data_IF_448191259305
#
_entry.id   IF_448191259305
#
_cell.length_a   1.000
_cell.length_b   1.000
_cell.length_c   1.000
_cell.angle_alpha   90.00
_cell.angle_beta   90.00
_cell.angle_gamma   90.00
#
_symmetry.space_group_name_H-M   'P 1'
#
loop_
_entity.id
_entity.type
_entity.pdbx_description
1 polymer ?
#
# COMPACT_ATOMS: atom_id res chain seq x y z
N UNK A 1 -15.65 12.89 14.72
CA UNK A 1 -14.78 12.34 13.92
C UNK A 1 -13.72 12.47 14.40
N UNK A 2 -12.85 11.20 14.60
CA UNK A 2 -11.77 11.37 15.46
C UNK A 2 -10.61 12.76 14.52
N UNK A 3 -9.87 13.06 15.31
CA UNK A 3 -8.84 13.84 14.38
C UNK A 3 -7.82 13.12 13.77
N UNK A 4 -7.84 11.88 14.21
CA UNK A 4 -6.71 11.25 12.88
C UNK A 4 -7.31 11.06 11.45
N UNK A 5 -8.64 11.26 10.95
CA UNK A 5 -8.87 11.72 9.76
C UNK A 5 -8.87 12.99 9.18
N UNK A 6 -8.71 13.60 9.78
CA UNK A 6 -8.34 15.09 9.43
C UNK A 6 -7.47 15.74 9.01
N UNK A 7 -6.14 14.46 9.47
CA UNK A 7 -4.57 14.83 8.74
C UNK A 7 -4.66 14.02 7.69
N UNK A 8 -4.40 15.15 6.82
CA UNK A 8 -4.08 14.55 5.36
C UNK A 8 -2.48 13.95 5.31
N UNK A 9 -2.83 12.53 5.27
CA UNK A 9 -2.02 12.02 4.86
C UNK A 9 -1.28 11.81 3.15
N UNK A 10 -0.03 12.00 3.26
CA UNK A 10 0.63 11.57 2.00
C UNK A 10 -0.06 10.50 0.95
N UNK A 11 0.14 10.07 -0.29
CA UNK A 11 -0.62 9.40 -0.58
C UNK A 11 0.66 7.65 -0.08
N UNK A 12 1.55 8.27 -0.39
CA UNK A 12 2.54 6.93 0.16
C UNK A 12 2.50 6.51 1.31
N UNK A 13 2.38 7.38 2.58
CA UNK A 13 1.71 7.19 4.04
C UNK A 13 0.34 6.09 3.79
N UNK A 14 -0.80 6.52 2.87
CA UNK A 14 -1.38 6.13 2.84
C UNK A 14 -1.22 4.39 2.62
N UNK A 15 -0.16 4.32 1.62
CA UNK A 15 -0.26 2.86 0.51
C UNK A 15 0.42 1.93 1.45
N UNK A 16 1.33 2.59 2.49
CA UNK A 16 1.83 2.01 3.80
C UNK A 16 1.38 1.79 4.61
N UNK A 17 0.51 2.24 5.14
CA UNK A 17 -0.47 1.94 6.25
C UNK A 17 -1.70 1.09 5.40
N UNK A 18 -2.03 1.47 4.60
CA UNK A 18 -2.95 0.24 4.13
C UNK A 18 -2.14 -1.35 4.08
N UNK A 19 -0.83 -1.24 3.51
CA UNK A 19 -0.24 -2.74 2.63
C UNK A 19 0.27 -3.17 4.47
N UNK A 20 0.32 -2.54 5.09
CA UNK A 20 1.13 -2.96 6.66
C UNK A 20 -0.16 -3.36 7.40
N UNK A 21 -1.34 -3.56 7.32
CA UNK A 21 -2.63 -3.90 8.00
C UNK A 21 -2.90 -5.27 6.81
N UNK A 22 -2.84 -5.31 5.37
CA UNK A 22 -3.30 -6.13 4.80
C UNK A 22 -1.79 -7.49 5.17
N UNK A 23 -0.87 -7.09 5.29
CA UNK A 23 0.16 -8.30 5.32
C UNK A 23 0.23 -9.01 6.66
N UNK A 24 -0.78 -8.64 7.49
CA UNK A 24 -0.78 -9.29 9.03
C UNK A 24 -2.21 -10.07 8.49
N UNK A 25 -2.76 -10.04 7.23
CA UNK A 25 -3.77 -11.29 6.95
C UNK A 25 -3.28 -12.03 6.18
N UNK A 26 -2.30 -11.97 6.04
CA UNK A 26 -1.57 -12.97 4.83
C UNK A 26 -0.15 -13.82 5.85
N UNK A 27 0.09 -15.06 5.50
CA UNK A 27 1.44 -15.86 6.45
C UNK A 27 2.55 -15.49 5.87
N UNK A 28 3.08 -15.19 4.58
CA UNK A 28 3.90 -14.61 3.67
C UNK A 28 4.74 -13.06 3.92
N UNK A 29 3.70 -12.34 4.47
CA UNK A 29 3.83 -10.80 4.70
C UNK A 29 3.90 -10.15 3.49
N UNK A 30 3.37 -10.29 2.22
CA UNK A 30 2.91 -10.05 1.19
C UNK A 30 1.99 -9.55 0.22
N UNK A 31 1.89 -8.86 -0.54
CA UNK A 31 0.44 -8.44 -0.76
C UNK A 31 0.50 -8.22 -2.07
N UNK A 32 -1.20 -8.80 -2.94
CA UNK A 32 -0.63 -8.66 -4.91
C UNK A 32 -1.41 -6.89 -5.02
N UNK A 33 -0.39 -6.29 -5.68
CA UNK A 33 -0.93 -5.28 -6.38
C UNK A 33 -1.99 -4.78 -6.61
N UNK A 34 -3.09 -5.86 -7.54
CA UNK A 34 -4.44 -5.36 -7.35
C UNK A 34 -5.46 -5.31 -5.94
N UNK A 35 -5.28 -6.01 -5.17
CA UNK A 35 -6.02 -6.35 -3.92
C UNK A 35 -5.31 -4.61 -3.30
N UNK A 36 -3.79 -4.16 -3.16
CA UNK A 36 -3.45 -3.21 -2.02
C UNK A 36 -3.88 -1.98 -3.38
N UNK A 37 -4.57 -2.32 -4.44
CA UNK A 37 -5.13 -1.10 -4.99
C UNK A 37 -6.58 -0.72 -4.61
N UNK A 38 -7.18 -2.29 -4.20
CA UNK A 38 -8.51 -2.29 -4.24
C UNK A 38 -8.79 -1.62 -2.78
N UNK A 39 -7.83 -1.67 -1.59
CA UNK A 39 -7.87 -1.68 -0.39
C UNK A 39 -7.72 -0.04 -0.52
N UNK A 40 -7.03 0.12 -1.02
CA UNK A 40 -6.41 2.17 -1.40
C UNK A 40 -7.22 2.68 -1.40
N UNK A 41 -8.49 2.09 -2.72
CA UNK A 41 -9.05 2.83 -3.09
C UNK A 41 -10.51 2.70 -2.44
N UNK A 42 -10.91 2.14 -1.23
CA UNK A 42 -11.89 2.40 -0.29
C UNK A 42 -11.61 3.43 0.60
N UNK A 43 -10.02 3.85 0.67
CA UNK A 43 -9.91 5.03 1.42
C UNK A 43 -9.72 5.99 0.56
N UNK A 44 -8.82 6.23 -0.32
CA UNK A 44 -8.64 6.99 -0.94
C UNK A 44 -9.05 6.75 -2.98
N UNK A 45 -9.54 7.22 -3.82
CA UNK A 45 -9.80 7.40 -4.55
C UNK A 45 -8.95 7.91 -5.64
N UNK A 46 -7.78 6.70 -6.58
CA UNK A 46 -7.21 7.07 -7.27
C UNK A 46 -7.04 6.38 -8.66
N UNK A 47 -6.48 6.63 -9.86
CA UNK A 47 -6.16 5.48 -10.73
C UNK A 47 -5.20 5.04 -10.28
N UNK A 48 -5.07 3.39 -10.93
CA UNK A 48 -4.10 2.39 -10.98
C UNK A 48 -2.72 3.02 -11.04
N UNK A 49 -2.24 4.16 -11.91
CA UNK A 49 -1.19 4.23 -12.37
C UNK A 49 -0.29 4.63 -11.04
N UNK A 50 -0.52 5.68 -10.35
CA UNK A 50 -0.06 6.49 -9.46
C UNK A 50 0.50 5.44 -8.47
N UNK A 51 -0.03 4.80 -8.02
CA UNK A 51 0.17 3.58 -6.66
C UNK A 51 1.26 2.75 -7.76
N UNK A 52 1.64 2.03 -8.94
CA UNK A 52 2.08 1.28 -9.51
C UNK A 52 3.46 2.34 -9.70
N UNK A 53 3.67 3.72 -10.17
CA UNK A 53 4.62 4.19 -10.24
C UNK A 53 5.07 4.29 -8.85
N UNK A 54 4.42 4.22 -7.44
CA UNK A 54 5.10 4.08 -6.59
C UNK A 54 5.73 3.05 -6.21
N UNK A 55 4.86 2.20 -5.76
CA UNK A 55 5.67 0.63 -6.09
C UNK A 55 6.89 0.35 -6.56
N UNK A 56 7.19 1.05 -7.95
CA UNK A 56 8.39 1.13 -8.63
C UNK A 56 9.22 1.63 -8.31
N UNK A 57 8.82 2.83 -7.87
CA UNK A 57 9.91 3.85 -7.47
C UNK A 57 10.48 4.26 -6.08
N UNK A 58 9.57 3.73 -5.31
CA UNK A 58 10.53 3.96 -3.75
C UNK A 58 10.84 2.46 -3.23
N UNK A 59 12.51 2.36 -2.60
CA UNK A 59 13.04 1.32 -2.06
C UNK A 59 12.32 0.25 -1.13
N UNK A 60 11.65 1.04 -0.23
CA UNK A 60 10.81 0.04 0.08
C UNK A 60 9.94 -0.80 -0.14
N UNK A 61 9.39 -0.36 -0.86
CA UNK A 61 8.71 -1.83 -1.31
C UNK A 61 9.06 -3.00 -2.58
N UNK A 62 9.64 -3.98 -1.55
CA UNK A 62 10.04 -5.14 -2.81
C UNK A 62 9.38 -5.93 -2.86
N UNK A 63 9.13 -6.10 -4.48
CA UNK A 63 8.92 -6.65 -5.51
C UNK A 63 9.57 -8.24 -5.16
N UNK A 64 8.47 -9.47 -4.71
CA UNK A 64 8.59 -10.49 -4.68
C UNK A 64 8.55 -11.78 -5.63
N UNK A 65 7.68 -11.13 -6.96
CA UNK A 65 7.69 -11.51 -8.18
C UNK A 65 5.85 -11.33 -8.27
N UNK A 66 5.42 -12.07 -9.54
CA UNK A 66 3.92 -12.02 -9.75
C UNK A 66 2.99 -11.01 -9.47
N UNK A 67 3.72 -9.87 -9.51
CA UNK A 67 3.10 -8.81 -8.71
C UNK A 67 3.01 -8.51 -6.94
N UNK A 68 3.55 -9.17 -6.55
CA UNK A 68 3.48 -9.21 -4.99
C UNK A 68 4.57 -8.31 -4.47
N UNK A 69 4.11 -7.75 -3.16
CA UNK A 69 5.44 -6.74 -2.79
C UNK A 69 5.45 -6.61 -1.01
N UNK A 70 5.81 -6.55 -0.72
CA UNK A 70 6.21 -6.47 0.48
C UNK A 70 7.36 -5.15 0.88
N UNK A 71 7.26 -4.80 2.17
CA UNK A 71 7.36 -3.68 3.07
C UNK A 71 9.08 -3.98 3.48
N UNK A 72 9.90 -3.19 3.12
CA UNK A 72 11.32 -3.55 3.61
C UNK A 72 11.01 -3.29 5.19
N UNK A 73 11.70 -4.40 5.84
CA UNK A 73 11.49 -4.39 7.04
C UNK A 73 12.34 -3.75 7.98
N UNK A 74 12.13 -2.81 8.85
CA UNK A 74 12.84 -1.30 9.56
C UNK A 74 13.40 -2.04 10.80
#
# INVERSE_FOLDING_TARGET
>A
LDPLWEKKRTFEELVVSVMREMTKLTPQGHVHAQELYAAVNLVRRVPPAPLFALLASQPRFIHVGDLHFRLEEA
#
